data_IF_806716517157
#
_entry.id   IF_806716517157
#
_cell.length_a   1.000
_cell.length_b   1.000
_cell.length_c   1.000
_cell.angle_alpha   90.00
_cell.angle_beta   90.00
_cell.angle_gamma   90.00
#
_symmetry.space_group_name_H-M   'P 1'
#
loop_
_entity.id
_entity.type
_entity.pdbx_description
1 polymer ?
#
# COMPACT_ATOMS: atom_id res chain seq x y z
N UNK A 1 13.01 -18.26 -12.45
CA UNK A 1 13.47 -18.69 -10.79
C UNK A 1 13.67 -17.37 -10.42
N UNK A 2 14.66 -16.51 -10.73
CA UNK A 2 15.43 -15.44 -10.53
C UNK A 2 14.01 -14.30 -9.86
N UNK A 3 13.25 -14.14 -10.95
CA UNK A 3 12.09 -13.31 -10.89
C UNK A 3 11.51 -13.60 -9.51
N UNK A 4 10.87 -14.80 -9.60
CA UNK A 4 9.77 -15.00 -8.23
C UNK A 4 11.10 -14.88 -6.81
N UNK A 5 12.00 -15.21 -6.74
CA UNK A 5 12.64 -14.61 -5.65
C UNK A 5 12.39 -13.04 -5.26
N UNK A 6 12.92 -12.11 -6.62
CA UNK A 6 12.62 -10.57 -6.37
C UNK A 6 11.53 -10.73 -5.89
N UNK A 7 10.38 -10.43 -6.65
CA UNK A 7 9.19 -10.28 -6.37
C UNK A 7 8.96 -10.75 -4.56
N UNK A 8 9.47 -12.13 -3.93
CA UNK A 8 9.25 -12.34 -2.50
C UNK A 8 10.13 -11.28 -1.73
N UNK A 9 11.33 -11.14 -2.41
CA UNK A 9 11.98 -9.99 -1.23
C UNK A 9 11.35 -8.81 -1.50
N UNK A 10 10.77 -8.38 -2.08
CA UNK A 10 10.21 -7.41 -2.53
C UNK A 10 9.39 -7.28 -1.09
N UNK A 11 8.62 -7.80 -1.83
CA UNK A 11 7.22 -8.36 -1.30
C UNK A 11 7.39 -8.47 0.45
N UNK A 12 8.41 -9.05 0.72
CA UNK A 12 8.97 -8.95 2.33
C UNK A 12 8.92 -7.57 3.41
N UNK A 13 9.86 -7.58 1.94
CA UNK A 13 10.56 -5.58 2.57
C UNK A 13 9.40 -5.12 3.34
N UNK A 14 8.41 -4.89 1.83
CA UNK A 14 7.30 -3.73 2.26
C UNK A 14 6.38 -4.33 3.36
N UNK A 15 6.02 -5.53 3.54
CA UNK A 15 5.60 -6.56 4.68
C UNK A 15 6.37 -5.75 5.69
N UNK A 16 7.62 -5.89 6.11
CA UNK A 16 8.46 -5.17 7.20
C UNK A 16 7.77 -3.74 7.33
N UNK A 17 8.28 -2.88 6.19
CA UNK A 17 8.08 -1.12 6.15
C UNK A 17 6.06 -1.26 6.75
N UNK A 18 5.63 -1.94 6.13
CA UNK A 18 4.21 -1.81 6.80
C UNK A 18 3.62 -2.40 7.70
N UNK A 19 5.02 -2.69 8.60
CA UNK A 19 4.57 -3.64 9.80
C UNK A 19 4.89 -2.67 11.33
N UNK A 20 6.13 -2.07 10.67
CA UNK A 20 6.62 -0.85 11.22
C UNK A 20 5.41 0.33 11.42
N UNK A 21 5.24 1.18 10.31
CA UNK A 21 4.28 1.53 10.33
C UNK A 21 2.82 1.64 10.90
N UNK A 22 2.07 0.75 10.70
CA UNK A 22 0.78 0.32 11.51
C UNK A 22 1.02 -0.34 12.78
N UNK A 23 0.18 -0.04 14.03
CA UNK A 23 -0.22 -0.10 14.86
C UNK A 23 -0.87 -1.50 14.92
N UNK A 24 -0.69 -3.22 15.67
CA UNK A 24 -1.03 -4.18 15.62
C UNK A 24 -2.97 -4.10 15.26
N UNK A 25 -3.91 -3.53 15.64
CA UNK A 25 -5.54 -3.68 15.46
C UNK A 25 -5.36 -2.72 13.78
N UNK A 26 -4.28 -2.32 13.45
CA UNK A 26 -4.77 -1.77 11.85
C UNK A 26 -4.03 -2.44 10.76
N UNK A 27 -2.94 -3.82 11.20
CA UNK A 27 -2.34 -4.66 10.71
C UNK A 27 -3.28 -5.41 9.68
N UNK A 28 -4.48 -5.74 9.96
CA UNK A 28 -5.37 -6.88 9.11
C UNK A 28 -5.95 -5.49 7.99
N UNK A 29 -6.19 -4.43 8.22
CA UNK A 29 -7.02 -3.35 7.30
C UNK A 29 -5.63 -3.21 6.61
N UNK A 30 -4.54 -2.89 6.86
CA UNK A 30 -2.91 -2.77 5.85
C UNK A 30 -3.06 -3.78 4.77
N UNK A 31 -2.93 -5.30 5.49
CA UNK A 31 -2.77 -5.93 4.23
C UNK A 31 -4.19 -6.16 3.58
N UNK A 32 -5.18 -5.96 4.05
CA UNK A 32 -6.74 -5.48 2.50
C UNK A 32 -6.27 -4.95 1.65
N UNK A 33 -5.53 -3.43 2.19
CA UNK A 33 -5.29 -2.53 1.29
C UNK A 33 -4.23 -3.20 0.46
N UNK A 34 -3.03 -3.51 0.68
CA UNK A 34 -2.09 -4.13 -0.39
C UNK A 34 -2.77 -5.26 -0.92
N UNK A 35 -3.44 -6.22 -0.92
CA UNK A 35 -3.64 -7.44 -1.02
C UNK A 35 -4.98 -6.25 -2.40
N UNK A 36 -5.99 -5.13 -2.48
CA UNK A 36 -6.28 -4.52 -2.97
C UNK A 36 -5.45 -3.65 -4.23
N UNK A 37 -4.57 -3.34 -3.55
CA UNK A 37 -3.47 -2.88 -4.45
C UNK A 37 -3.10 -3.60 -5.53
N UNK A 38 -2.75 -4.97 -5.33
CA UNK A 38 -1.86 -6.08 -6.31
C UNK A 38 -3.21 -6.36 -7.47
N UNK A 39 -4.65 -6.26 -7.09
CA UNK A 39 -5.88 -6.63 -8.14
C UNK A 39 -5.67 -5.43 -8.67
N UNK A 40 -5.22 -4.63 -8.76
CA UNK A 40 -5.62 -3.47 -9.73
C UNK A 40 -4.98 -3.21 -10.64
N UNK A 41 -3.28 -4.14 -10.52
CA UNK A 41 -2.10 -4.84 -11.34
C UNK A 41 -3.12 -5.48 -12.17
N UNK A 42 -3.52 -6.59 -11.47
CA UNK A 42 -3.97 -7.89 -12.71
C UNK A 42 -5.41 -7.52 -13.31
N UNK A 43 -5.95 -6.21 -13.19
CA UNK A 43 -7.43 -5.29 -14.22
C UNK A 43 -6.53 -4.95 -15.07
N UNK A 44 -5.07 -4.21 -15.07
CA UNK A 44 -4.15 -3.30 -15.40
C UNK A 44 -3.33 -4.13 -16.76
N UNK A 45 -3.48 -5.46 -16.63
CA UNK A 45 -2.50 -6.04 -17.26
C UNK A 45 -3.21 -6.44 -18.92
N UNK A 46 -5.24 -7.30 -18.48
CA UNK A 46 -5.62 -7.44 -20.21
C UNK A 46 -6.09 -6.43 -20.49
N UNK A 47 -5.90 -4.73 -19.72
CA UNK A 47 -5.98 -3.40 -20.75
C UNK A 47 -5.20 -3.16 -21.74
N UNK A 48 -3.73 -3.81 -20.97
CA UNK A 48 -2.74 -3.68 -21.31
C UNK A 48 -2.90 -4.39 -22.44
N UNK A 49 -3.08 -5.79 -22.93
CA UNK A 49 -2.95 -6.61 -24.33
C UNK A 49 -3.91 -5.76 -24.88
N UNK A 50 -5.44 -5.31 -24.77
CA UNK A 50 -6.40 -4.76 -25.08
C UNK A 50 -5.47 -3.27 -26.12
N UNK A 51 -4.93 -3.21 -25.74
CA UNK A 51 -4.23 -1.79 -26.83
C UNK A 51 -3.01 -2.14 -27.48
N UNK A 52 -2.36 -3.36 -27.74
CA UNK A 52 -1.66 -3.94 -28.27
C UNK A 52 -2.21 -4.28 -29.97
N UNK A 53 -3.42 -4.15 -29.52
CA UNK A 53 -4.10 -4.18 -31.64
C UNK A 53 -3.95 -2.81 -32.49
N UNK A 54 -3.57 -1.84 -31.49
CA UNK A 54 -2.85 -0.69 -32.46
C UNK A 54 -1.52 -0.72 -32.39
N UNK A 55 -0.62 -0.79 -31.61
CA UNK A 55 0.55 -0.70 -31.34
C UNK A 55 1.46 -2.11 -30.54
N UNK A 56 1.85 -2.65 -31.13
CA UNK A 56 2.64 -4.35 -30.32
C UNK A 56 3.36 -3.86 -29.45
N UNK A 57 4.16 -2.20 -29.47
CA UNK A 57 5.37 -1.93 -27.92
C UNK A 57 4.50 -1.14 -26.94
N UNK A 58 3.30 -1.24 -27.37
CA UNK A 58 2.95 -0.15 -26.12
C UNK A 58 2.65 -0.58 -24.64
N UNK A 59 2.28 -1.91 -24.65
CA UNK A 59 2.10 -2.40 -23.25
C UNK A 59 3.49 -2.59 -23.14
N UNK A 60 4.72 -2.70 -23.27
CA UNK A 60 6.27 -2.69 -22.87
C UNK A 60 6.55 -1.60 -22.00
N UNK A 61 5.95 -0.24 -23.05
CA UNK A 61 5.99 0.65 -22.50
C UNK A 61 5.36 1.75 -21.58
N UNK A 62 4.25 1.28 -21.39
CA UNK A 62 3.23 1.41 -20.17
C UNK A 62 3.65 0.48 -18.73
N UNK A 63 3.92 -0.50 -19.15
CA UNK A 63 4.80 -1.20 -17.59
C UNK A 63 5.46 -0.68 -17.46
N UNK A 64 6.70 -0.64 -18.43
CA UNK A 64 8.21 -0.03 -18.05
C UNK A 64 8.33 1.34 -17.85
N UNK A 65 7.16 2.43 -18.10
CA UNK A 65 7.28 3.98 -17.33
C UNK A 65 6.96 3.77 -16.20
N UNK A 66 5.90 2.96 -15.79
CA UNK A 66 5.17 2.27 -14.22
C UNK A 66 6.32 2.30 -13.30
N UNK A 67 6.88 1.17 -14.07
CA UNK A 67 7.90 0.49 -13.36
C UNK A 67 9.13 1.66 -12.76
N UNK A 68 9.41 2.22 -13.65
CA UNK A 68 10.47 3.76 -13.67
C UNK A 68 9.86 4.61 -12.73
N UNK A 69 8.93 4.85 -12.55
CA UNK A 69 8.50 5.65 -11.72
C UNK A 69 8.11 5.12 -10.17
N UNK A 70 7.66 3.77 -10.28
CA UNK A 70 7.61 3.04 -9.20
C UNK A 70 8.90 2.89 -8.58
N UNK A 71 10.51 2.64 -9.01
CA UNK A 71 11.42 2.85 -8.60
C UNK A 71 11.91 4.07 -7.79
N UNK A 72 11.80 4.97 -8.58
CA UNK A 72 11.75 6.66 -8.42
C UNK A 72 11.26 7.44 -7.20
N UNK A 73 9.94 6.46 -7.13
CA UNK A 73 9.32 6.91 -5.58
C UNK A 73 9.67 6.08 -4.54
N UNK A 74 9.78 4.86 -5.03
CA UNK A 74 10.91 4.15 -4.06
C UNK A 74 12.36 4.60 -3.68
N UNK A 75 12.54 5.40 -4.25
CA UNK A 75 13.63 6.23 -4.01
C UNK A 75 13.53 7.11 -2.83
N UNK A 76 12.55 7.82 -3.26
CA UNK A 76 12.21 9.29 -2.70
C UNK A 76 11.29 8.84 -1.35
N UNK A 77 11.13 7.51 -0.89
CA UNK A 77 10.53 6.85 0.16
C UNK A 77 11.81 7.05 1.26
N UNK A 78 11.79 8.06 1.89
CA UNK A 78 12.63 8.19 3.17
C UNK A 78 13.08 6.79 3.74
N UNK A 79 14.52 6.75 3.81
CA UNK A 79 15.03 5.58 4.99
C UNK A 79 14.26 5.56 6.25
N UNK A 80 13.48 4.86 6.45
CA UNK A 80 12.67 4.34 7.71
C UNK A 80 13.67 3.90 8.86
N UNK A 81 15.04 4.27 8.76
CA UNK A 81 16.11 3.19 9.68
C UNK A 81 16.52 4.33 10.76
N UNK A 82 15.97 4.41 11.66
CA UNK A 82 16.21 4.59 12.93
C UNK A 82 15.17 5.67 13.58
N UNK A 83 14.15 5.76 13.41
CA UNK A 83 13.15 6.42 14.04
C UNK A 83 12.50 5.44 15.78
N UNK A 84 12.91 6.00 16.71
CA UNK A 84 12.35 4.91 17.62
C UNK A 84 10.15 4.84 17.48
N UNK A 85 10.41 3.61 17.55
CA UNK A 85 8.68 3.25 17.21
C UNK A 85 8.16 3.56 18.21
N UNK A 86 7.15 4.89 18.05
CA UNK A 86 5.63 4.80 19.09
C UNK A 86 5.45 3.88 19.17
N UNK A 87 5.86 3.08 20.25
CA UNK A 87 5.82 1.98 21.11
C UNK A 87 4.71 1.86 22.37
N UNK A 88 3.69 2.53 21.72
CA UNK A 88 2.32 2.55 22.66
C UNK A 88 0.88 2.27 22.20
N UNK A 89 0.41 1.16 22.37
CA UNK A 89 -1.14 1.18 21.46
C UNK A 89 -2.05 2.15 22.35
N UNK A 90 -1.73 3.09 23.69
CA UNK A 90 -2.72 4.25 24.39
C UNK A 90 -2.68 5.33 23.35
N UNK A 91 -1.44 5.67 22.23
CA UNK A 91 -2.20 6.90 21.43
C UNK A 91 -3.20 6.45 20.29
N UNK A 92 -3.17 5.20 19.87
CA UNK A 92 -3.91 4.66 18.76
C UNK A 92 -5.36 4.37 19.47
N UNK A 93 -5.84 4.34 20.63
CA UNK A 93 -6.52 3.70 21.57
C UNK A 93 -7.41 5.02 21.74
N UNK A 94 -6.34 5.89 22.34
CA UNK A 94 -6.90 7.33 22.76
C UNK A 94 -7.62 8.26 21.30
N UNK A 95 -6.90 7.88 19.65
CA UNK A 95 -7.70 8.33 18.92
C UNK A 95 -8.81 7.52 18.36
N UNK A 96 -8.73 6.04 18.57
CA UNK A 96 -10.15 5.18 18.26
C UNK A 96 -11.08 5.86 19.12
N UNK A 97 -10.85 6.28 20.03
CA UNK A 97 -11.78 6.58 21.32
C UNK A 97 -12.54 8.12 20.95
N UNK A 98 -11.02 8.69 20.62
CA UNK A 98 -12.18 9.89 20.00
C UNK A 98 -12.97 10.20 18.79
N UNK A 99 -12.62 9.06 17.71
CA UNK A 99 -13.31 9.14 16.63
C UNK A 99 -14.52 8.74 16.66
N UNK A 100 -14.87 7.20 17.58
CA UNK A 100 -15.66 6.88 17.88
C UNK A 100 -16.67 7.96 19.05
N UNK A 101 -16.19 8.46 19.45
CA UNK A 101 -17.03 9.56 20.24
C UNK A 101 -17.40 10.85 19.27
N UNK A 102 -16.53 11.00 18.53
CA UNK A 102 -17.23 12.25 17.49
C UNK A 102 -18.12 11.71 16.66
N UNK A 103 -18.46 10.66 16.15
CA UNK A 103 -18.95 10.06 15.27
C UNK A 103 -20.24 9.95 15.93
N UNK A 104 -20.20 9.52 17.13
CA UNK A 104 -21.77 9.14 18.12
C UNK A 104 -21.84 10.69 18.29
N UNK A 105 -21.65 11.50 18.63
CA UNK A 105 -21.69 13.17 18.42
C UNK A 105 -22.48 13.85 17.71
N UNK A 106 -22.48 13.51 16.35
CA UNK A 106 -22.34 14.33 15.35
C UNK A 106 -23.97 12.71 14.51
N UNK A 107 -23.84 11.94 15.01
CA UNK A 107 -25.41 11.17 14.47
C UNK A 107 -26.39 11.64 16.07
N UNK A 108 -25.86 12.03 17.05
CA UNK A 108 -26.78 12.91 18.37
C UNK A 108 -27.28 14.40 17.70
N UNK A 109 -26.10 14.91 16.78
CA UNK A 109 -26.50 16.07 16.28
C UNK A 109 -27.30 15.77 15.04
N UNK A 110 -27.78 15.45 14.22
CA UNK A 110 -28.21 15.10 13.04
C UNK A 110 -30.07 14.39 13.70
N UNK A 111 -30.42 14.11 14.90
CA UNK A 111 -31.69 14.26 14.79
C UNK A 111 -32.07 15.01 15.84
#
# INVERSE_FOLDING_TARGET
MADKFCVTISFSVVYIWSAEITPTPLRSTALGVFSMSSRIGGILVPFSIALEDVWLSLPVVIIGSASIVAGLLSLFLPETKGRPLPSTMRDTENLYRQITHIERNVDEKLI
#
